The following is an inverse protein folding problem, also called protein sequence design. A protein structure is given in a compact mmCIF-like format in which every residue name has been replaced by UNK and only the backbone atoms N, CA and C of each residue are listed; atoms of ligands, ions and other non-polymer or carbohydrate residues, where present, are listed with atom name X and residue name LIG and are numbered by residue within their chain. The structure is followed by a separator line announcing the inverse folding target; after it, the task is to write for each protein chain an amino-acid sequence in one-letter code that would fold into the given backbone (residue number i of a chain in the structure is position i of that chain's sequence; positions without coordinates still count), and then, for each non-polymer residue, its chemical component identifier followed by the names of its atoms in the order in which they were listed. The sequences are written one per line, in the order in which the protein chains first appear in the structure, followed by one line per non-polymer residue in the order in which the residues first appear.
data_IF_519559319344
#
_entry.id   IF_519559319344
#
_cell.length_a   1.000
_cell.length_b   1.000
_cell.length_c   1.000
_cell.angle_alpha   90.00
_cell.angle_beta   90.00
_cell.angle_gamma   90.00
#
_symmetry.space_group_name_H-M   'P 1'
#
loop_
_entity.id
_entity.type
_entity.pdbx_description
1 polymer ?
#
# COMPACT_ATOMS: atom_id res chain seq x y z
N UNK A 1 44.37 -12.50 13.88
CA UNK A 1 44.60 -11.45 13.44
C UNK A 1 43.62 -11.29 11.90
N UNK A 2 42.83 -10.27 12.19
CA UNK A 2 41.74 -9.96 10.87
C UNK A 2 40.74 -10.20 10.92
N UNK A 3 39.89 -9.68 11.93
CA UNK A 3 38.52 -9.48 11.90
C UNK A 3 38.23 -8.34 10.99
N UNK A 4 37.29 -8.73 9.81
CA UNK A 4 37.06 -7.36 9.03
C UNK A 4 35.58 -6.95 9.62
N UNK A 5 36.08 -5.90 10.36
CA UNK A 5 35.12 -4.77 10.33
C UNK A 5 34.02 -4.66 9.20
N UNK A 6 32.67 -5.07 9.88
CA UNK A 6 31.58 -4.69 8.62
C UNK A 6 31.11 -2.95 8.55
N UNK A 7 31.58 -2.25 7.71
CA UNK A 7 31.27 -0.53 7.40
C UNK A 7 30.14 -0.43 7.41
N UNK A 8 29.59 0.04 8.72
CA UNK A 8 27.98 0.16 9.19
C UNK A 8 27.73 1.52 8.32
N UNK A 9 26.72 1.14 7.18
CA UNK A 9 26.18 2.57 6.34
C UNK A 9 25.42 3.37 6.48
N UNK A 10 25.53 4.78 7.51
CA UNK A 10 24.56 5.50 7.92
C UNK A 10 24.57 6.12 6.66
N UNK A 11 23.14 6.64 6.01
CA UNK A 11 23.38 7.32 4.65
C UNK A 11 22.28 8.56 5.18
N UNK A 12 22.87 9.56 4.96
CA UNK A 12 22.41 11.01 5.46
C UNK A 12 21.43 11.49 4.33
N UNK A 13 19.92 11.55 5.00
CA UNK A 13 19.39 12.44 4.05
C UNK A 13 19.51 14.06 4.01
N UNK A 14 19.18 14.90 2.72
CA UNK A 14 20.14 16.42 2.83
C UNK A 14 19.04 17.22 2.48
N UNK A 15 18.33 18.04 3.17
CA UNK A 15 18.35 19.13 2.08
C UNK A 15 18.98 19.66 0.94
N UNK A 16 18.28 19.64 -0.56
CA UNK A 16 18.95 19.88 -1.64
C UNK A 16 19.22 21.27 -1.90
N UNK A 17 18.89 22.21 -1.31
CA UNK A 17 19.42 23.80 -1.53
C UNK A 17 20.60 24.00 -0.33
N UNK A 18 20.43 23.99 0.25
CA UNK A 18 21.50 23.94 2.02
C UNK A 18 22.58 22.99 2.18
N UNK A 19 21.93 21.52 1.84
CA UNK A 19 22.95 20.53 2.05
C UNK A 19 22.40 20.00 3.57
N UNK A 20 21.60 20.76 4.53
CA UNK A 20 21.85 20.23 5.66
C UNK A 20 21.42 18.86 6.30
N UNK A 21 21.86 17.95 6.89
CA UNK A 21 21.34 16.72 6.96
C UNK A 21 19.54 16.83 7.83
N UNK A 22 18.96 16.28 7.71
CA UNK A 22 17.42 15.91 8.39
C UNK A 22 17.04 14.60 8.91
N UNK A 23 17.69 13.98 8.23
CA UNK A 23 17.71 12.14 8.63
C UNK A 23 18.56 11.36 8.37
N UNK A 24 18.73 9.97 8.95
CA UNK A 24 19.71 9.20 8.12
C UNK A 24 19.19 7.91 8.22
N UNK A 25 19.62 7.17 7.04
CA UNK A 25 19.17 5.78 6.99
C UNK A 25 20.40 4.89 8.07
N UNK A 26 19.41 3.76 8.61
CA UNK A 26 20.02 2.80 9.18
C UNK A 26 19.81 1.58 8.96
N UNK A 27 20.77 0.80 8.65
CA UNK A 27 20.38 -0.77 8.54
C UNK A 27 21.54 -1.38 9.11
N UNK A 28 20.83 -2.08 10.15
CA UNK A 28 21.51 -2.43 11.43
C UNK A 28 21.08 -3.62 12.85
N UNK A 29 21.47 -5.04 12.48
CA UNK A 29 21.40 -6.43 13.29
C UNK A 29 22.98 -5.78 14.65
N UNK A 30 22.09 -5.79 15.52
CA UNK A 30 23.05 -4.84 17.08
C UNK A 30 24.13 -6.60 17.45
N UNK A 31 25.47 -5.57 17.20
CA UNK A 31 26.45 -5.86 18.15
C UNK A 31 26.96 -5.09 19.02
N UNK A 32 26.61 -5.28 20.54
CA UNK A 32 27.64 -4.00 21.97
C UNK A 32 27.70 -3.16 21.63
N UNK A 33 26.83 -2.46 22.60
CA UNK A 33 27.50 -1.05 22.62
C UNK A 33 28.01 -0.98 24.01
N UNK A 34 29.32 -0.02 23.98
CA UNK A 34 30.04 0.65 25.02
C UNK A 34 30.45 1.52 25.37
N UNK A 35 30.04 2.44 26.16
CA UNK A 35 30.40 4.00 26.45
C UNK A 35 30.36 4.78 25.57
N UNK A 36 29.92 5.67 25.18
CA UNK A 36 29.53 6.85 24.70
C UNK A 36 28.54 7.20 23.75
N UNK A 37 27.84 6.67 23.24
CA UNK A 37 26.59 6.56 21.86
C UNK A 37 25.67 7.24 23.21
N UNK A 38 24.99 8.18 22.58
CA UNK A 38 23.34 8.68 23.45
C UNK A 38 22.39 7.38 22.70
N UNK A 39 22.45 6.73 24.17
CA UNK A 39 20.99 5.41 23.85
C UNK A 39 20.39 6.45 23.32
N UNK A 40 19.75 6.24 21.87
CA UNK A 40 18.61 6.82 20.76
C UNK A 40 17.65 5.52 21.24
N UNK A 41 17.55 4.30 21.54
CA UNK A 41 16.50 3.51 21.49
C UNK A 41 16.61 3.00 23.05
N UNK A 42 15.24 3.19 23.45
CA UNK A 42 14.65 1.51 24.75
C UNK A 42 15.09 0.18 24.05
N UNK A 43 16.05 -0.18 24.83
CA UNK A 43 15.83 -1.66 24.50
C UNK A 43 14.36 -2.68 25.02
N UNK A 44 13.86 -2.99 23.91
CA UNK A 44 13.26 -4.24 24.15
C UNK A 44 12.40 -4.21 22.50
N UNK A 45 12.82 -4.95 21.62
CA UNK A 45 12.14 -5.00 20.37
C UNK A 45 12.81 -5.94 19.63
N UNK A 46 12.11 -7.30 19.31
CA UNK A 46 12.50 -8.37 19.16
C UNK A 46 12.93 -8.49 17.11
N UNK A 47 14.21 -7.96 16.68
CA UNK A 47 13.91 -7.87 15.36
C UNK A 47 13.28 -8.39 14.25
N UNK A 48 12.24 -8.00 13.70
CA UNK A 48 12.35 -8.78 12.06
C UNK A 48 12.98 -7.84 11.12
N UNK A 49 13.89 -7.47 10.57
CA UNK A 49 14.21 -5.94 10.12
C UNK A 49 13.80 -5.41 8.77
N UNK A 50 13.05 -4.39 8.61
CA UNK A 50 12.45 -3.86 7.69
C UNK A 50 13.92 -2.83 7.75
N UNK A 51 14.30 -2.06 6.67
CA UNK A 51 15.37 -0.71 6.82
C UNK A 51 14.85 0.11 7.75
N UNK A 52 15.03 0.81 8.41
CA UNK A 52 14.56 1.85 9.59
C UNK A 52 14.79 3.71 8.91
N UNK A 53 14.31 4.19 8.54
CA UNK A 53 14.95 5.76 8.43
C UNK A 53 14.33 6.31 10.34
N UNK A 54 15.85 7.15 10.17
CA UNK A 54 15.49 8.05 11.91
C UNK A 54 15.75 9.01 11.68
N UNK A 55 14.53 10.05 11.54
CA UNK A 55 14.67 11.78 11.61
C UNK A 55 15.50 12.37 12.46
N UNK A 56 16.40 13.16 12.59
CA UNK A 56 17.21 13.35 13.49
C UNK A 56 16.60 14.36 14.39
N UNK A 57 15.25 14.82 14.54
CA UNK A 57 14.52 15.61 15.79
C UNK A 57 12.62 15.02 15.75
N UNK A 58 12.45 14.28 16.91
CA UNK A 58 11.69 15.14 17.49
C UNK A 58 11.40 15.75 18.83
N UNK A 59 11.37 16.12 19.17
CA UNK A 59 11.09 16.79 20.56
C UNK A 59 9.82 16.73 21.01
N UNK A 60 9.30 16.10 22.18
CA UNK A 60 7.77 16.03 21.82
C UNK A 60 8.05 17.47 23.38
N UNK A 61 6.74 18.21 23.13
CA UNK A 61 6.72 19.19 24.55
C UNK A 61 6.67 18.51 26.06
N UNK A 62 6.67 17.15 26.48
CA UNK A 62 6.73 16.33 27.03
C UNK A 62 8.33 15.59 27.60
N UNK A 63 9.44 16.33 26.95
CA UNK A 63 9.91 16.37 27.60
C UNK A 63 11.39 14.50 27.38
N UNK A 64 10.41 13.68 26.81
CA UNK A 64 11.30 12.27 26.19
C UNK A 64 11.01 12.54 24.77
N UNK A 65 12.00 12.27 24.58
CA UNK A 65 12.41 12.36 22.81
C UNK A 65 12.03 11.32 22.15
N UNK A 66 10.57 11.46 21.72
CA UNK A 66 9.93 10.09 21.07
C UNK A 66 10.29 9.85 19.53
N UNK A 67 11.82 9.24 19.60
CA UNK A 67 12.12 9.04 17.96
C UNK A 67 11.28 8.47 17.21
N UNK A 68 10.77 9.06 15.97
CA UNK A 68 10.13 8.15 15.08
C UNK A 68 10.53 7.44 14.62
N UNK A 69 10.11 5.93 14.87
CA UNK A 69 10.27 5.05 13.82
C UNK A 69 9.96 5.20 12.68
N UNK A 70 10.74 4.85 11.20
CA UNK A 70 10.27 4.84 10.21
C UNK A 70 10.54 3.48 9.86
N UNK A 71 9.55 2.76 9.38
CA UNK A 71 9.97 1.59 9.15
C UNK A 71 9.70 1.19 6.93
N UNK A 72 10.82 0.94 6.22
CA UNK A 72 10.68 1.42 4.84
C UNK A 72 9.97 -0.33 4.67
N UNK A 73 9.29 -0.24 3.46
CA UNK A 73 8.95 -1.35 2.34
C UNK A 73 9.72 -0.74 1.49
N UNK A 74 10.53 -1.88 0.85
CA UNK A 74 11.43 -2.18 0.06
C UNK A 74 10.83 -2.68 -1.06
N UNK A 75 11.30 -2.27 -2.47
CA UNK A 75 11.01 -2.73 -3.72
C UNK A 75 10.19 -4.28 -4.69
N UNK A 76 11.64 -5.27 -3.62
CA UNK A 76 11.12 -6.37 -3.56
C UNK A 76 9.97 -7.06 -3.06
N UNK A 77 9.63 -6.43 -1.90
CA UNK A 77 7.85 -6.87 -1.01
C UNK A 77 6.79 -6.72 -1.96
N UNK A 78 6.93 -5.52 -3.22
CA UNK A 78 6.17 -5.09 -4.28
C UNK A 78 6.45 -6.43 -5.32
N UNK A 79 6.99 -7.18 -5.70
CA UNK A 79 6.68 -8.17 -6.87
C UNK A 79 5.72 -9.11 -6.58
N UNK A 80 5.60 -9.51 -5.67
CA UNK A 80 4.39 -10.35 -4.90
C UNK A 80 3.22 -9.85 -5.34
N UNK A 81 2.39 -10.81 -4.11
CA UNK A 81 0.81 -10.18 -3.55
C UNK A 81 1.23 -9.15 -2.60
N UNK A 82 0.43 -7.66 -2.77
CA UNK A 82 1.04 -6.94 -1.75
C UNK A 82 -0.39 -6.86 -0.12
N UNK A 83 -0.93 -7.67 -0.68
CA UNK A 83 -1.79 -7.89 0.45
C UNK A 83 -1.27 -8.26 2.08
N UNK A 84 -0.41 -9.06 1.52
CA UNK A 84 0.68 -9.38 2.95
C UNK A 84 1.31 -8.21 3.61
N UNK A 85 1.90 -7.22 2.64
CA UNK A 85 2.29 -6.29 3.16
C UNK A 85 1.39 -5.29 3.36
N UNK A 86 0.67 -4.72 2.80
CA UNK A 86 -0.41 -4.00 3.52
C UNK A 86 -0.76 -4.62 4.79
N UNK A 87 -0.71 -5.81 5.59
CA UNK A 87 -1.00 -5.98 6.47
C UNK A 87 0.17 -5.76 7.82
N UNK A 88 1.45 -5.49 6.66
CA UNK A 88 2.61 -5.69 7.92
C UNK A 88 2.82 -3.93 8.25
N UNK A 89 2.37 -2.80 7.02
CA UNK A 89 2.41 -1.66 7.03
C UNK A 89 1.24 -1.27 8.55
N UNK A 90 -0.08 -1.58 8.40
CA UNK A 90 -1.22 -1.62 9.59
C UNK A 90 -0.70 -1.79 10.92
N UNK A 91 0.05 -3.18 11.43
CA UNK A 91 0.84 -3.64 12.32
C UNK A 91 1.98 -2.22 12.46
N UNK A 92 2.63 -1.90 11.86
CA UNK A 92 3.50 -1.22 11.90
C UNK A 92 2.73 0.41 12.18
N UNK A 93 1.86 1.05 11.60
CA UNK A 93 1.56 1.85 12.06
C UNK A 93 0.60 1.92 13.61
N UNK A 94 -0.05 0.57 13.70
CA UNK A 94 -0.25 0.48 15.25
C UNK A 94 0.62 1.11 16.21
N UNK A 95 1.63 0.12 15.98
CA UNK A 95 3.42 0.84 16.36
C UNK A 95 3.42 1.73 16.81
N UNK A 96 3.07 2.90 16.35
CA UNK A 96 3.80 4.26 15.72
C UNK A 96 4.50 4.47 15.19
N UNK A 97 4.63 3.24 13.97
CA UNK A 97 5.74 3.40 13.22
C UNK A 97 5.13 4.64 12.10
N UNK A 98 6.01 5.52 11.68
CA UNK A 98 6.03 6.01 10.65
C UNK A 98 6.46 5.48 8.64
N UNK A 99 5.59 5.11 7.95
CA UNK A 99 6.21 4.35 7.12
C UNK A 99 6.82 4.76 5.68
N UNK A 100 7.69 4.64 4.91
CA UNK A 100 8.90 4.86 3.81
C UNK A 100 8.19 3.88 2.89
N UNK A 101 7.78 4.06 1.64
CA UNK A 101 8.32 3.79 0.48
C UNK A 101 9.49 3.68 -0.52
N UNK A 102 10.03 2.94 -0.52
CA UNK A 102 11.22 3.03 -1.77
C UNK A 102 11.36 2.55 -2.83
N UNK A 103 12.02 2.64 -4.04
CA UNK A 103 12.08 2.89 -5.49
C UNK A 103 10.73 2.97 -6.03
N UNK A 104 9.73 3.90 -5.76
CA UNK A 104 9.28 4.81 -6.78
C UNK A 104 10.08 5.17 -7.77
N UNK A 105 9.32 5.15 -9.19
CA UNK A 105 9.92 5.51 -10.43
C UNK A 105 10.94 4.72 -10.95
N UNK A 106 11.54 3.93 -9.90
CA UNK A 106 12.66 2.72 -10.58
C UNK A 106 11.72 1.06 -10.28
N UNK A 107 10.71 1.39 -9.65
CA UNK A 107 10.26 -0.34 -9.69
C UNK A 107 8.65 0.29 -10.29
N UNK A 108 8.21 -0.63 -11.23
CA UNK A 108 6.82 -0.67 -11.69
C UNK A 108 5.75 -0.27 -11.24
N UNK A 109 5.52 -0.87 -10.12
CA UNK A 109 3.94 -1.19 -9.46
C UNK A 109 4.14 0.10 -8.19
N UNK A 110 5.44 0.63 -7.78
CA UNK A 110 5.26 1.57 -6.89
C UNK A 110 4.67 2.75 -6.76
N UNK A 111 4.84 3.11 -7.81
CA UNK A 111 3.53 4.35 -7.88
C UNK A 111 2.30 4.31 -7.76
N UNK A 112 1.92 3.16 -8.62
CA UNK A 112 0.49 2.81 -8.53
C UNK A 112 -0.14 2.31 -7.30
N UNK A 113 0.90 1.84 -5.88
CA UNK A 113 0.44 1.24 -5.48
C UNK A 113 0.29 2.61 -3.66
N UNK A 114 0.95 3.85 -4.07
CA UNK A 114 0.93 4.91 -3.08
C UNK A 114 -0.13 5.26 -2.52
N UNK A 115 -1.33 4.72 -3.27
CA UNK A 115 -2.50 5.18 -2.65
C UNK A 115 -3.07 4.54 -1.60
N UNK A 116 -2.99 3.38 -1.62
CA UNK A 116 -2.98 1.76 -1.06
C UNK A 116 -1.76 1.82 0.19
N UNK A 117 -0.50 2.37 -0.16
CA UNK A 117 0.49 1.76 1.36
C UNK A 117 0.43 3.41 1.92
N UNK A 118 0.43 4.30 1.31
CA UNK A 118 -0.12 5.89 1.99
C UNK A 118 0.92 6.39 3.05
N UNK A 119 2.19 6.68 1.71
CA UNK A 119 3.68 6.50 3.03
C UNK A 119 3.64 7.77 3.25
N UNK A 120 3.91 8.04 4.55
CA UNK A 120 4.93 9.28 5.15
C UNK A 120 6.30 9.72 4.45
N UNK A 121 7.02 8.95 4.28
CA UNK A 121 8.22 9.06 3.07
C UNK A 121 7.89 8.42 1.58
N UNK A 122 8.36 9.39 0.65
CA UNK A 122 8.28 8.60 -0.68
C UNK A 122 9.56 8.79 -0.93
N UNK A 123 10.40 7.89 -1.49
CA UNK A 123 11.72 7.15 -1.85
C UNK A 123 12.05 6.88 -3.78
N UNK A 124 12.65 8.26 -4.24
CA UNK A 124 12.64 8.16 -5.65
C UNK A 124 13.81 7.72 -5.63
N UNK A 125 14.12 6.54 -6.52
CA UNK A 125 15.40 5.96 -7.07
C UNK A 125 16.09 6.75 -8.50
N UNK A 126 17.14 6.73 -8.25
CA UNK A 126 17.75 7.18 -9.67
C UNK A 126 17.49 6.69 -11.09
N UNK A 127 16.66 5.55 -10.99
CA UNK A 127 15.88 5.57 -12.49
C UNK A 127 14.72 6.23 -12.51
N UNK A 128 14.19 6.55 -11.68
CA UNK A 128 12.89 7.76 -11.69
C UNK A 128 13.44 9.17 -11.90
N UNK A 129 14.69 8.99 -11.62
CA UNK A 129 15.56 10.53 -11.98
C UNK A 129 15.78 10.77 -13.18
N UNK A 130 15.77 9.61 -13.70
CA UNK A 130 16.42 9.35 -15.24
C UNK A 130 15.36 10.01 -16.48
N UNK A 131 15.94 10.67 -17.46
CA UNK A 131 15.14 10.63 -18.66
C UNK A 131 15.48 9.56 -19.97
N UNK A 132 15.33 8.31 -18.87
CA UNK A 132 15.83 6.90 -19.93
C UNK A 132 14.65 6.69 -20.98
N UNK A 133 14.49 5.82 -22.08
CA UNK A 133 13.40 5.37 -23.16
C UNK A 133 12.02 4.83 -21.99
N UNK A 134 12.65 4.20 -21.15
CA UNK A 134 11.12 3.45 -19.92
C UNK A 134 10.75 4.67 -19.05
N UNK A 135 11.22 5.49 -18.72
CA UNK A 135 10.73 7.07 -17.69
C UNK A 135 9.73 7.57 -18.18
N UNK A 136 8.55 7.82 -17.77
CA UNK A 136 8.12 9.10 -17.85
C UNK A 136 8.69 10.18 -16.44
N UNK A 137 9.29 11.15 -16.42
CA UNK A 137 9.64 12.18 -15.35
C UNK A 137 8.54 12.74 -14.95
N UNK A 138 8.31 13.51 -16.09
CA UNK A 138 6.79 13.97 -15.75
C UNK A 138 5.22 14.08 -15.24
N UNK A 139 5.20 12.29 -15.80
CA UNK A 139 4.22 11.78 -15.42
C UNK A 139 4.43 11.21 -13.38
N UNK A 140 5.42 10.77 -13.38
CA UNK A 140 6.00 10.71 -12.23
C UNK A 140 5.70 11.79 -11.60
N UNK A 141 6.42 12.96 -11.95
CA UNK A 141 6.24 14.63 -11.05
C UNK A 141 4.74 14.59 -10.65
N UNK A 142 3.84 14.49 -11.65
CA UNK A 142 2.85 14.86 -11.66
C UNK A 142 1.70 13.63 -10.39
N UNK A 143 1.98 12.71 -10.84
CA UNK A 143 1.85 11.52 -9.76
C UNK A 143 1.92 12.13 -8.34
N UNK A 144 3.87 12.39 -8.11
CA UNK A 144 4.08 12.67 -6.35
C UNK A 144 3.26 13.72 -6.39
N UNK A 145 3.33 14.72 -6.69
CA UNK A 145 2.13 16.48 -6.44
C UNK A 145 1.04 15.98 -5.74
N UNK A 146 0.35 15.00 -7.12
CA UNK A 146 -1.08 14.61 -6.48
C UNK A 146 -0.87 13.86 -5.14
N UNK A 147 0.01 12.66 -4.82
CA UNK A 147 0.22 12.15 -3.57
C UNK A 147 0.07 13.42 -2.45
N UNK A 148 1.20 14.06 -2.68
CA UNK A 148 1.94 15.22 -1.49
C UNK A 148 0.97 16.19 -1.34
N UNK A 149 -0.02 16.88 -2.25
CA UNK A 149 -0.73 17.53 -1.75
C UNK A 149 -1.90 17.37 -0.87
N UNK A 150 -2.13 15.79 -1.32
CA UNK A 150 -3.84 15.12 -0.02
C UNK A 150 -2.63 14.62 0.79
N UNK A 151 -1.76 13.70 0.87
CA UNK A 151 -0.85 13.58 2.56
C UNK A 151 0.32 13.88 3.04
N UNK A 152 0.51 15.16 2.48
CA UNK A 152 1.71 16.01 3.23
C UNK A 152 3.02 15.02 3.23
N UNK A 153 2.95 13.75 2.70
CA UNK A 153 4.40 12.76 2.45
C UNK A 153 5.58 13.93 1.74
N UNK A 154 7.09 12.97 2.73
CA UNK A 154 8.04 14.03 2.34
C UNK A 154 8.07 13.13 1.39
N UNK A 155 9.05 13.94 0.03
CA UNK A 155 9.62 12.89 -1.17
C UNK A 155 11.46 13.47 -0.62
N UNK A 156 12.18 12.13 -1.41
CA UNK A 156 13.47 11.92 -1.30
C UNK A 156 14.01 11.25 -2.19
N UNK A 157 15.11 12.36 -2.82
CA UNK A 157 15.40 11.36 -4.21
C UNK A 157 16.76 10.64 -3.92
N UNK A 158 16.83 9.30 -3.59
CA UNK A 158 17.75 8.36 -3.73
C UNK A 158 18.64 8.31 -5.10
N UNK A 159 20.19 8.43 -4.77
CA UNK A 159 21.06 8.22 -5.74
C UNK A 159 21.86 9.93 -6.49
N UNK A 160 21.45 10.91 -5.94
CA UNK A 160 22.23 11.81 -5.88
C UNK A 160 23.88 12.09 -6.10
N UNK A 161 24.31 12.18 -7.36
CA UNK A 161 25.75 11.61 -7.27
C UNK A 161 26.39 13.29 -8.01
N UNK A 162 25.46 14.09 -9.06
CA UNK A 162 26.51 15.00 -9.20
C UNK A 162 25.27 16.58 -8.82
N UNK A 163 25.51 17.82 -9.41
CA UNK A 163 25.10 19.15 -9.11
C UNK A 163 23.85 18.86 -10.36
N UNK A 164 23.60 18.31 -11.01
CA UNK A 164 22.77 17.99 -12.61
C UNK A 164 21.73 17.28 -11.89
N UNK A 165 22.11 16.08 -10.97
CA UNK A 165 21.28 15.24 -10.26
C UNK A 165 20.06 16.35 -9.31
N UNK A 166 20.87 16.92 -8.86
CA UNK A 166 20.19 17.60 -7.70
C UNK A 166 19.46 18.87 -8.18
N UNK A 167 19.64 19.61 -9.37
CA UNK A 167 18.88 20.50 -10.36
C UNK A 167 17.68 19.26 -10.83
N UNK A 168 17.87 18.31 -11.42
CA UNK A 168 16.64 17.83 -11.41
C UNK A 168 15.66 17.67 -10.93
N UNK A 169 16.23 17.19 -9.71
CA UNK A 169 15.27 16.31 -8.34
C UNK A 169 14.37 17.78 -8.00
N UNK A 170 14.57 19.00 -7.96
CA UNK A 170 14.82 20.38 -7.51
C UNK A 170 13.31 20.66 -8.41
N UNK A 171 13.59 20.68 -9.65
CA UNK A 171 13.05 20.81 -10.91
C UNK A 171 11.65 20.31 -11.22
N UNK A 172 11.34 18.62 -10.21
CA UNK A 172 10.69 17.59 -10.42
C UNK A 172 9.86 17.96 -8.62
N UNK A 173 10.29 19.27 -7.97
CA UNK A 173 9.59 19.34 -6.96
C UNK A 173 10.03 18.66 -5.55
N UNK A 174 11.23 17.92 -5.54
CA UNK A 174 11.55 16.95 -4.56
C UNK A 174 12.60 18.13 -4.15
N UNK A 175 12.45 18.35 -2.96
CA UNK A 175 13.78 18.64 -2.05
C UNK A 175 14.41 18.20 -1.14
N UNK A 176 14.62 16.54 -1.04
CA UNK A 176 15.30 16.32 -0.15
C UNK A 176 16.27 15.08 -0.87
N UNK A 177 17.46 14.96 -0.81
CA UNK A 177 18.16 13.43 -1.46
C UNK A 177 19.10 13.12 -0.66
N UNK A 178 19.23 11.49 -1.27
CA UNK A 178 20.91 11.39 -0.24
C UNK A 178 21.74 10.89 -2.00
N UNK A 179 22.77 10.33 -1.44
CA UNK A 179 23.94 10.23 -2.94
C UNK A 179 25.35 10.43 -2.71
N UNK A 180 26.31 9.85 -3.45
CA UNK A 180 27.64 10.23 -3.43
C UNK A 180 28.21 11.67 -3.28
N UNK A 181 26.95 12.39 -3.90
CA UNK A 181 27.21 14.08 -3.65
C UNK A 181 27.76 14.71 -2.65
N UNK A 182 26.80 13.93 -1.15
CA UNK A 182 26.65 14.25 -0.03
C UNK A 182 27.92 13.18 0.83
N UNK A 183 28.68 12.27 0.44
CA UNK A 183 29.54 11.78 0.68
C UNK A 183 30.89 11.92 1.22
N UNK A 184 31.49 13.30 0.83
CA UNK A 184 32.24 14.31 1.17
C UNK A 184 32.20 15.10 2.11
N UNK A 185 30.89 15.48 2.78
CA UNK A 185 30.41 16.47 3.92
C UNK A 185 30.67 15.25 5.31
N UNK A 186 30.39 14.14 4.96
CA UNK A 186 30.57 12.98 6.25
C UNK A 186 32.17 12.83 7.02
N UNK A 187 33.04 14.10 6.19
CA UNK A 187 34.71 13.97 6.50
C UNK A 187 34.27 15.24 7.74
N UNK A 188 33.50 16.23 7.65
CA UNK A 188 33.26 17.09 8.85
C UNK A 188 32.73 16.68 10.19
N UNK A 189 32.92 17.68 11.29
CA UNK A 189 32.91 16.69 12.43
C UNK A 189 31.05 16.69 12.65
N UNK A 190 30.29 15.62 12.92
CA UNK A 190 29.24 15.13 13.76
C UNK A 190 28.17 15.70 13.13
N UNK A 191 27.05 15.14 12.18
CA UNK A 191 26.38 15.68 11.81
C UNK A 191 24.92 15.59 12.79
N UNK A 192 25.24 15.54 13.99
CA UNK A 192 24.60 15.69 15.31
C UNK A 192 25.18 17.33 15.75
N UNK A 193 26.30 17.91 15.45
CA UNK A 193 26.11 19.39 15.81
C UNK A 193 25.36 20.52 15.01
N UNK A 194 24.57 19.95 14.41
CA UNK A 194 24.07 21.19 13.79
C UNK A 194 23.18 21.44 15.39
N UNK A 195 23.19 22.60 14.91
CA UNK A 195 22.65 23.68 16.16
C UNK A 195 20.99 23.92 16.60
N UNK A 196 20.63 23.58 15.28
CA UNK A 196 18.95 23.33 14.95
C UNK A 196 18.78 22.16 13.87
N UNK A 197 18.39 21.36 13.96
CA UNK A 197 18.32 20.19 13.33
C UNK A 197 17.14 20.16 12.58
N UNK A 198 16.67 20.85 11.37
CA UNK A 198 15.37 20.57 11.05
C UNK A 198 14.64 19.49 10.35
N UNK A 199 13.20 19.60 10.69
CA UNK A 199 12.75 17.99 10.75
C UNK A 199 12.48 17.77 9.07
N UNK A 200 12.89 16.40 9.03
CA UNK A 200 12.42 15.86 7.65
C UNK A 200 11.08 15.71 7.40
N UNK A 201 9.71 15.77 8.00
CA UNK A 201 8.51 15.96 7.90
C UNK A 201 7.98 17.25 8.96
N UNK A 202 7.83 18.11 8.47
CA UNK A 202 6.89 19.91 8.24
C UNK A 202 6.03 19.46 9.46
N UNK A 203 5.09 18.43 9.13
CA UNK A 203 4.04 18.26 10.13
C UNK A 203 3.28 16.84 9.98
N UNK A 204 2.47 16.69 10.29
CA UNK A 204 1.65 15.03 10.48
C UNK A 204 1.25 15.33 9.10
N UNK A 205 1.27 13.81 8.43
CA UNK A 205 1.17 12.79 7.29
C UNK A 205 -0.32 12.48 7.33
N UNK A 206 -1.35 12.65 6.43
CA UNK A 206 -2.73 12.91 6.61
C UNK A 206 -2.74 11.15 5.84
N UNK A 207 -3.65 10.67 6.42
CA UNK A 207 -3.72 8.77 6.41
C UNK A 207 -5.19 8.65 6.17
N UNK A 208 -5.93 7.99 5.67
CA UNK A 208 -7.27 7.35 5.36
C UNK A 208 -7.41 6.07 6.49
N UNK A 209 -8.64 6.52 7.48
CA UNK A 209 -8.96 5.95 9.05
C UNK A 209 -9.08 4.73 8.28
N UNK A 210 -8.09 3.46 9.89
CA UNK A 210 -8.15 2.07 9.60
C UNK A 210 -9.91 1.87 9.15
N UNK A 211 -10.05 0.51 8.51
CA UNK A 211 -10.93 0.30 7.67
C UNK A 211 -11.75 -0.43 9.15
N UNK A 212 -13.22 -0.72 9.36
CA UNK A 212 -14.27 -1.76 10.00
C UNK A 212 -13.62 -3.24 9.68
N UNK A 213 -13.24 -3.93 10.54
CA UNK A 213 -13.18 -5.48 10.63
C UNK A 213 -14.37 -5.49 9.60
N UNK A 214 -14.48 -6.50 8.62
CA UNK A 214 -15.83 -7.07 7.93
C UNK A 214 -16.45 -6.28 7.30
N UNK A 215 -15.95 -5.04 7.15
CA UNK A 215 -16.60 -4.03 6.42
C UNK A 215 -16.17 -4.06 4.91
N UNK A 216 -17.39 -4.07 4.15
CA UNK A 216 -17.47 -4.19 2.44
C UNK A 216 -17.26 -2.89 1.86
N UNK A 217 -17.29 -3.15 0.69
CA UNK A 217 -17.23 -1.73 -0.45
C UNK A 217 -18.56 -0.89 -0.28
N UNK A 218 -19.25 -2.15 -0.64
CA UNK A 218 -20.79 -1.16 -0.73
C UNK A 218 -21.00 -0.93 0.95
N UNK A 219 -21.07 -1.20 1.79
CA UNK A 219 -21.16 -0.73 3.07
C UNK A 219 -20.17 0.86 3.64
N UNK A 220 -19.08 0.74 2.92
CA UNK A 220 -18.05 1.64 2.85
C UNK A 220 -18.70 3.13 1.86
N UNK A 221 -18.92 2.84 0.78
CA UNK A 221 -19.72 3.29 -0.57
C UNK A 221 -20.77 4.33 -0.36
N UNK A 222 -21.97 3.14 0.08
CA UNK A 222 -23.28 3.60 -0.01
C UNK A 222 -24.18 4.63 1.14
N UNK A 223 -23.32 4.73 2.37
CA UNK A 223 -24.02 5.78 3.34
C UNK A 223 -24.16 7.00 2.61
N UNK A 224 -24.81 7.62 2.90
CA UNK A 224 -25.33 9.67 2.62
C UNK A 224 -25.29 9.55 0.90
N UNK A 225 -24.84 8.42 -0.13
CA UNK A 225 -25.23 8.14 -1.66
C UNK A 225 -26.76 7.97 -1.56
N UNK A 226 -26.87 8.11 -2.84
CA UNK A 226 -28.30 7.79 -3.39
C UNK A 226 -28.08 6.27 -3.69
N UNK A 227 -28.57 5.11 -3.40
CA UNK A 227 -28.74 3.73 -4.01
C UNK A 227 -29.64 3.68 -5.48
N UNK A 228 -29.01 3.67 -6.84
CA UNK A 228 -29.37 3.56 -8.12
C UNK A 228 -30.04 1.96 -8.18
N UNK A 229 -31.41 1.95 -8.31
CA UNK A 229 -31.70 0.20 -8.96
C UNK A 229 -31.42 0.20 -10.34
N UNK A 230 -30.72 -1.09 -11.19
CA UNK A 230 -30.61 -1.17 -12.41
C UNK A 230 -30.24 -2.84 -12.44
N UNK A 231 -30.79 -3.65 -13.45
CA UNK A 231 -30.10 -4.48 -13.81
C UNK A 231 -28.63 -5.24 -14.34
N UNK A 232 -28.17 -6.40 -14.44
CA UNK A 232 -26.99 -6.77 -14.36
C UNK A 232 -25.98 -6.22 -15.54
N UNK A 233 -26.75 -5.97 -16.87
CA UNK A 233 -26.56 -5.62 -18.27
C UNK A 233 -25.65 -4.50 -18.33
N UNK A 234 -26.74 -3.32 -17.80
CA UNK A 234 -26.09 -2.10 -17.51
C UNK A 234 -24.47 -2.04 -16.62
N UNK A 235 -24.79 -2.76 -15.18
CA UNK A 235 -23.59 -2.81 -14.64
C UNK A 235 -22.08 -2.99 -15.32
N UNK A 236 -22.42 -4.06 -16.16
CA UNK A 236 -21.63 -4.91 -17.14
C UNK A 236 -20.86 -3.82 -17.64
N UNK A 237 -21.65 -3.30 -18.45
CA UNK A 237 -21.03 -1.72 -19.40
C UNK A 237 -20.20 -1.02 -18.80
N UNK A 238 -21.08 -0.46 -17.64
CA UNK A 238 -20.46 0.76 -16.73
C UNK A 238 -19.08 -0.28 -16.00
N UNK A 239 -18.89 -1.24 -15.67
CA UNK A 239 -17.38 -1.78 -14.87
C UNK A 239 -16.88 -2.26 -15.98
N UNK A 240 -17.11 -2.27 -17.63
CA UNK A 240 -16.28 -2.73 -18.69
C UNK A 240 -15.10 -1.38 -19.05
N UNK A 241 -16.08 -0.26 -18.90
CA UNK A 241 -15.74 1.13 -19.40
C UNK A 241 -14.44 1.68 -18.45
N UNK A 242 -15.07 1.14 -17.02
CA UNK A 242 -14.31 1.62 -15.95
C UNK A 242 -13.05 0.78 -16.24
N UNK A 243 -12.68 -0.65 -16.38
CA UNK A 243 -11.70 -1.46 -16.43
C UNK A 243 -10.63 -0.67 -17.93
N UNK A 244 -11.37 0.27 -19.10
CA UNK A 244 -10.68 0.32 -19.89
C UNK A 244 -10.29 1.73 -19.88
N UNK A 245 -10.72 2.88 -18.49
CA UNK A 245 -10.12 3.67 -18.11
C UNK A 245 -8.52 3.44 -17.36
N UNK A 246 -8.95 2.30 -16.59
CA UNK A 246 -7.44 1.77 -15.90
C UNK A 246 -6.53 1.17 -17.04
N UNK A 247 -6.97 1.18 -17.82
CA UNK A 247 -6.10 -0.05 -18.81
C UNK A 247 -5.45 1.09 -19.47
N UNK A 248 -6.19 2.40 -19.48
CA UNK A 248 -5.85 3.99 -20.24
C UNK A 248 -4.65 4.44 -19.41
N UNK A 249 -4.46 4.70 -18.17
CA UNK A 249 -4.00 5.22 -17.45
C UNK A 249 -2.64 4.71 -17.01
N UNK A 250 -2.59 2.90 -17.45
CA UNK A 250 -1.56 2.44 -17.61
C UNK A 250 -0.68 1.83 -15.93
N UNK A 251 0.55 2.10 -15.97
CA UNK A 251 1.26 1.25 -14.79
C UNK A 251 1.01 2.22 -13.55
N UNK A 252 0.55 3.03 -13.82
CA UNK A 252 0.44 3.97 -12.06
C UNK A 252 -1.03 3.30 -11.38
N UNK A 253 -1.40 2.44 -11.94
CA UNK A 253 -2.88 2.01 -11.52
C UNK A 253 -3.33 0.26 -10.92
N UNK A 254 -3.89 0.42 -9.75
CA UNK A 254 -4.25 -0.94 -9.14
C UNK A 254 -5.92 -1.25 -9.94
N UNK A 255 -6.56 -2.14 -9.81
CA UNK A 255 -7.52 -2.55 -9.69
C UNK A 255 -8.26 -3.92 -8.99
N UNK A 256 -9.57 -3.85 -8.79
CA UNK A 256 -9.67 -4.76 -7.44
C UNK A 256 -11.19 -5.21 -7.54
N UNK A 257 -11.31 -6.55 -7.97
CA UNK A 257 -12.84 -7.15 -8.40
C UNK A 257 -13.56 -7.79 -7.70
N UNK A 258 -14.50 -7.83 -6.82
CA UNK A 258 -15.42 -9.33 -6.45
C UNK A 258 -16.33 -9.40 -7.69
N UNK A 259 -16.24 -10.80 -8.01
CA UNK A 259 -17.07 -11.43 -8.88
C UNK A 259 -18.06 -12.19 -8.03
N UNK A 260 -18.73 -12.20 -6.71
CA UNK A 260 -18.97 -12.97 -6.03
C UNK A 260 -18.86 -14.37 -6.41
N UNK A 261 -18.93 -15.30 -7.31
CA UNK A 261 -19.11 -16.48 -7.66
C UNK A 261 -18.27 -17.10 -8.75
N UNK A 262 -17.34 -17.94 -8.83
CA UNK A 262 -16.37 -18.55 -9.91
C UNK A 262 -17.41 -18.12 -11.35
N UNK A 263 -18.48 -18.75 -11.76
CA UNK A 263 -19.73 -18.67 -12.89
C UNK A 263 -19.92 -17.11 -13.32
N UNK A 264 -19.66 -16.10 -12.45
CA UNK A 264 -19.54 -14.63 -12.34
C UNK A 264 -18.32 -14.34 -13.38
N UNK A 265 -17.29 -14.88 -13.49
CA UNK A 265 -16.08 -14.48 -13.79
C UNK A 265 -15.55 -15.64 -14.93
N UNK A 266 -16.60 -15.27 -16.05
CA UNK A 266 -15.98 -16.58 -17.57
C UNK A 266 -15.47 -16.12 -17.86
N UNK A 267 -14.62 -16.82 -19.03
CA UNK A 267 -13.38 -16.79 -20.14
C UNK A 267 -13.05 -15.60 -20.21
N UNK A 268 -14.11 -14.93 -20.90
CA UNK A 268 -14.16 -13.35 -21.39
C UNK A 268 -13.89 -12.25 -20.66
N UNK A 269 -14.47 -12.29 -19.09
CA UNK A 269 -13.39 -11.61 -18.00
C UNK A 269 -12.62 -12.07 -17.67
N UNK A 270 -12.14 -13.11 -17.54
CA UNK A 270 -10.70 -13.59 -16.88
C UNK A 270 -9.50 -13.49 -18.43
N UNK A 271 -10.16 -13.03 -19.71
CA UNK A 271 -9.03 -12.64 -20.62
C UNK A 271 -8.93 -10.82 -20.64
N UNK A 272 -10.25 -9.99 -20.39
CA UNK A 272 -10.02 -8.70 -20.02
C UNK A 272 -9.00 -8.17 -19.27
N UNK A 273 -9.19 -9.34 -17.68
CA UNK A 273 -8.53 -8.91 -16.46
C UNK A 273 -7.01 -9.04 -16.69
N UNK A 274 -6.37 -10.39 -17.42
CA UNK A 274 -5.64 -10.56 -17.88
C UNK A 274 -4.65 -10.05 -18.71
N UNK A 275 -5.47 -9.45 -19.98
CA UNK A 275 -4.76 -8.04 -20.56
C UNK A 275 -4.75 -6.64 -19.80
N UNK A 276 -5.22 -6.18 -18.70
CA UNK A 276 -5.27 -5.19 -17.70
C UNK A 276 -4.25 -5.58 -16.70
N UNK A 277 -4.10 -6.80 -16.34
CA UNK A 277 -2.93 -6.66 -15.87
C UNK A 277 -1.58 -6.87 -16.25
N UNK A 278 -1.70 -6.69 -17.69
CA UNK A 278 -0.16 -6.88 -18.44
C UNK A 278 0.13 -5.21 -18.66
N UNK A 279 -0.69 -4.30 -18.35
CA UNK A 279 -0.82 -3.05 -18.24
C UNK A 279 -0.57 -1.94 -16.94
N UNK A 280 -1.24 -2.59 -15.98
CA UNK A 280 -1.72 -1.47 -14.92
C UNK A 280 -0.58 -2.77 -13.94
N UNK A 281 -0.49 -1.15 -12.73
CA UNK A 281 0.43 -2.12 -11.15
C UNK A 281 0.47 -3.50 -10.61
N UNK A 282 -1.33 -3.64 -10.80
CA UNK A 282 -1.52 -4.81 -9.67
C UNK A 282 -3.03 -5.35 -10.37
N UNK A 283 -3.34 -5.87 -10.00
CA UNK A 283 -5.09 -6.73 -10.52
C UNK A 283 -5.22 -7.42 -9.53
N UNK A 284 -5.80 -7.98 -8.53
CA UNK A 284 -6.99 -8.61 -8.13
C UNK A 284 -8.34 -8.80 -7.81
N UNK A 285 -8.55 -10.00 -8.08
CA UNK A 285 -9.90 -10.74 -8.08
C UNK A 285 -10.46 -11.53 -7.26
N UNK A 286 -11.55 -11.31 -6.99
CA UNK A 286 -12.12 -12.26 -5.78
C UNK A 286 -13.14 -12.78 -6.05
N UNK A 287 -13.53 -13.95 -5.52
CA UNK A 287 -14.47 -14.88 -6.22
C UNK A 287 -15.20 -16.13 -4.99
N UNK A 288 -16.09 -16.40 -5.03
CA UNK A 288 -16.37 -17.93 -4.47
C UNK A 288 -15.56 -18.97 -5.17
N UNK A 289 -15.44 -19.85 -4.72
CA UNK A 289 -14.37 -20.64 -5.77
C UNK A 289 -13.76 -20.68 -6.52
N UNK A 290 -13.11 -19.38 -6.56
CA UNK A 290 -11.31 -19.60 -6.64
C UNK A 290 -10.17 -19.72 -6.31
N UNK A 291 -9.58 -20.63 -7.51
CA UNK A 291 -8.04 -21.29 -6.92
C UNK A 291 -7.25 -19.66 -6.92
N UNK A 292 -6.39 -19.93 -6.19
CA UNK A 292 -5.42 -18.88 -6.05
C UNK A 292 -4.49 -19.54 -7.01
N UNK A 293 -4.28 -18.27 -8.14
CA UNK A 293 -3.15 -18.70 -9.44
C UNK A 293 -3.04 -17.31 -10.23
N UNK A 294 -1.80 -16.93 -10.46
CA UNK A 294 -1.40 -15.61 -10.97
C UNK A 294 -0.34 -16.07 -12.02
N UNK A 295 -0.75 -17.01 -12.66
CA UNK A 295 0.01 -17.29 -14.24
C UNK A 295 -0.43 -16.25 -15.24
N UNK A 296 -1.80 -15.84 -14.97
CA UNK A 296 -2.17 -14.76 -15.72
C UNK A 296 -1.83 -13.43 -15.41
N UNK A 297 -1.08 -13.35 -14.42
CA UNK A 297 -0.93 -11.56 -13.50
C UNK A 297 -1.87 -11.21 -13.02
N UNK A 298 -2.78 -12.28 -12.82
CA UNK A 298 -4.09 -11.42 -12.00
C UNK A 298 -4.30 -12.41 -10.60
N UNK A 299 -3.90 -11.53 -9.33
CA UNK A 299 -4.38 -12.29 -8.22
C UNK A 299 -5.41 -12.61 -7.91
N UNK A 300 -5.44 -14.03 -8.01
CA UNK A 300 -7.01 -14.48 -7.30
C UNK A 300 -7.21 -15.08 -6.34
N UNK A 301 -7.98 -14.74 -5.32
CA UNK A 301 -8.37 -14.77 -3.98
C UNK A 301 -10.05 -15.56 -3.79
N UNK A 302 -9.78 -16.11 -3.11
CA UNK A 302 -11.17 -17.52 -2.74
C UNK A 302 -11.66 -17.24 -1.56
N UNK A 303 -12.93 -16.54 -1.82
CA UNK A 303 -14.13 -15.48 -0.67
C UNK A 303 -14.70 -17.15 0.11
N UNK A 304 -14.75 -16.71 1.24
CA UNK A 304 -15.38 -17.85 2.63
C UNK A 304 -16.74 -18.07 1.98
N UNK A 305 -17.53 -18.97 1.68
CA UNK A 305 -19.06 -18.85 1.48
C UNK A 305 -19.84 -18.34 1.97
N UNK A 306 -19.35 -17.38 3.50
CA UNK A 306 -20.64 -16.94 4.57
C UNK A 306 -19.97 -15.23 4.21
N UNK A 307 -19.11 -14.86 3.67
CA UNK A 307 -18.24 -13.62 3.33
C UNK A 307 -19.69 -12.97 2.63
N UNK A 308 -19.92 -11.38 3.10
CA UNK A 308 -21.04 -10.65 2.62
C UNK A 308 -20.11 -10.32 1.05
N UNK A 309 -18.50 -10.53 0.98
CA UNK A 309 -18.73 -9.73 -0.61
C UNK A 309 -19.15 -10.71 -1.93
N UNK A 310 -19.89 -12.19 -1.26
CA UNK A 310 -20.43 -13.02 -1.99
C UNK A 310 -21.89 -12.36 -3.01
N UNK A 311 -22.14 -11.44 -1.97
CA UNK A 311 -23.29 -10.62 -2.44
C UNK A 311 -23.49 -9.02 -2.90
N UNK A 312 -21.99 -9.06 -3.21
CA UNK A 312 -21.57 -7.75 -3.86
C UNK A 312 -20.55 -7.60 -4.83
N UNK A 313 -20.49 -7.28 -5.93
CA UNK A 313 -19.78 -6.89 -7.31
C UNK A 313 -19.59 -5.03 -7.02
N UNK A 314 -18.26 -5.70 -6.96
CA UNK A 314 -17.51 -4.01 -6.87
C UNK A 314 -16.51 -4.01 -7.84
N UNK A 315 -15.85 -3.18 -8.40
CA UNK A 315 -14.41 -2.73 -9.38
C UNK A 315 -14.27 -1.28 -8.74
N UNK A 316 -12.91 -1.25 -8.81
CA UNK A 316 -12.38 -0.15 -7.65
C UNK A 316 -11.21 -0.60 -8.94
N UNK A 317 -11.03 1.04 -9.13
CA UNK A 317 -9.77 1.41 -9.35
C UNK A 317 -9.25 2.57 -9.26
N UNK A 318 -7.88 2.19 -8.67
CA UNK A 318 -6.97 3.52 -7.93
C UNK A 318 -5.69 3.74 -8.66
N UNK A 319 -5.23 4.76 -8.83
CA UNK A 319 -4.13 5.58 -9.35
C UNK A 319 -3.74 7.23 -8.69
N UNK A 320 -2.75 7.13 -8.82
CA UNK A 320 -2.03 8.48 -8.55
C UNK A 320 -3.01 9.94 -8.75
N UNK A 321 -3.66 9.48 -10.05
CA UNK A 321 -4.14 11.13 -10.04
C UNK A 321 -5.50 11.27 -10.36
N UNK A 322 -6.04 9.39 -10.67
CA UNK A 322 -7.48 8.81 -11.05
C UNK A 322 -7.78 7.97 -10.04
N UNK A 323 -9.55 7.83 -9.36
CA UNK A 323 -10.44 6.87 -8.19
C UNK A 323 -11.27 6.79 -9.08
N UNK A 324 -11.72 5.08 -9.07
CA UNK A 324 -13.18 5.50 -9.23
C UNK A 324 -13.50 4.20 -8.89
N UNK A 325 -14.52 3.47 -7.97
CA UNK A 325 -15.47 2.89 -7.57
C UNK A 325 -16.94 2.46 -7.92
N UNK A 326 -17.09 1.82 -8.80
CA UNK A 326 -18.47 0.90 -8.74
C UNK A 326 -18.86 -0.18 -8.11
N UNK A 327 -19.84 -0.13 -6.87
CA UNK A 327 -20.31 -1.12 -5.62
C UNK A 327 -21.44 -1.28 -6.40
N UNK A 328 -21.89 -2.75 -6.36
CA UNK A 328 -23.26 -2.70 -6.16
C UNK A 328 -23.49 -4.29 -5.37
N UNK A 329 -24.80 -4.25 -4.86
CA UNK A 329 -25.29 -5.17 -3.97
C UNK A 329 -26.29 -5.76 -4.85
N UNK A 330 -26.32 -7.18 -4.95
CA UNK A 330 -27.68 -8.28 -5.59
C UNK A 330 -28.39 -8.04 -4.91
N UNK A 331 -29.83 -7.83 -5.48
CA UNK A 331 -31.09 -7.63 -5.16
C UNK A 331 -31.04 -9.64 -4.50
N UNK A 332 -30.53 -10.45 -5.12
CA UNK A 332 -31.30 -11.53 -5.43
C UNK A 332 -32.49 -11.84 -6.14
N UNK A 333 -32.79 -11.28 -7.14
CA UNK A 333 -34.09 -11.22 -7.80
C UNK A 333 -34.15 -12.29 -8.70
N UNK A 334 -35.07 -13.32 -8.32
CA UNK A 334 -35.13 -14.68 -8.99
C UNK A 334 -35.20 -14.18 -10.28
N UNK A 335 -34.68 -15.14 -11.42
CA UNK A 335 -34.91 -14.86 -13.26
C UNK A 335 -33.30 -14.91 -13.48
N UNK A 336 -33.37 -14.86 -15.17
CA UNK A 336 -32.03 -15.17 -15.85
C UNK A 336 -30.95 -13.80 -15.39
N UNK A 337 -29.66 -14.65 -15.32
CA UNK A 337 -28.61 -14.18 -14.44
C UNK A 337 -28.78 -12.28 -15.00
N UNK A 338 -28.49 -12.18 -16.55
CA UNK A 338 -28.74 -10.94 -17.38
C UNK A 338 -29.30 -9.84 -16.59
N UNK A 339 -31.16 -10.23 -16.00
CA UNK A 339 -31.91 -9.61 -15.38
C UNK A 339 -32.05 -9.38 -13.86
N UNK A 340 -30.96 -10.17 -13.28
CA UNK A 340 -30.50 -9.63 -12.11
C UNK A 340 -30.35 -7.84 -11.60
N UNK A 341 -31.00 -7.86 -10.52
CA UNK A 341 -31.48 -6.46 -10.31
C UNK A 341 -30.35 -6.28 -9.14
N UNK A 342 -29.68 -4.70 -9.24
CA UNK A 342 -29.07 -4.26 -8.04
C UNK A 342 -29.25 -2.93 -7.58
N UNK A 343 -28.54 -2.84 -6.46
CA UNK A 343 -28.62 -1.37 -6.19
C UNK A 343 -26.89 -1.01 -6.08
N UNK A 344 -27.09 -0.10 -7.13
CA UNK A 344 -25.63 0.31 -7.21
C UNK A 344 -24.98 1.79 -6.83
N UNK A 345 -23.91 2.41 -6.67
CA UNK A 345 -23.74 3.51 -6.49
C UNK A 345 -21.75 3.39 -6.94
N UNK A 346 -21.98 5.02 -7.75
CA UNK A 346 -20.72 4.87 -8.24
C UNK A 346 -19.77 6.17 -7.73
N UNK A 347 -18.53 6.56 -7.28
CA UNK A 347 -18.29 7.11 -6.69
C UNK A 347 -16.92 7.66 -6.92
N UNK A 348 -16.40 8.64 -6.93
CA UNK A 348 -14.73 9.39 -7.21
C UNK A 348 -14.32 9.89 -6.20
N UNK A 349 -14.88 10.17 -4.57
CA UNK A 349 -14.93 10.05 -3.47
C UNK A 349 -13.64 9.63 -2.97
N UNK A 350 -11.83 9.61 -3.54
CA UNK A 350 -10.76 8.62 -3.27
C UNK A 350 -10.72 8.32 -1.52
N UNK A 351 -10.80 9.18 -0.50
CA UNK A 351 -11.02 8.75 0.40
C UNK A 351 -11.73 7.39 0.47
N UNK A 352 -13.03 7.50 0.39
CA UNK A 352 -14.04 6.26 0.14
C UNK A 352 -13.50 5.45 -0.04
N UNK A 353 -12.97 5.14 -1.86
CA UNK A 353 -12.52 4.28 -2.55
C UNK A 353 -11.23 3.27 -1.84
N UNK A 354 -10.48 4.32 -1.38
CA UNK A 354 -9.40 3.69 -0.82
C UNK A 354 -9.43 2.85 0.56
N UNK A 355 -10.62 3.36 1.15
CA UNK A 355 -11.01 2.43 2.35
C UNK A 355 -11.85 1.52 1.93
N UNK A 356 -12.73 1.14 0.67
CA UNK A 356 -13.48 0.10 -0.28
C UNK A 356 -12.57 -0.45 -0.36
N UNK A 357 -11.09 -0.28 -1.39
CA UNK A 357 -9.87 -1.34 -1.61
C UNK A 357 -9.42 -2.07 -0.76
N UNK A 358 -9.05 -1.41 0.37
CA UNK A 358 -8.35 -1.64 1.55
C UNK A 358 -9.26 -3.09 2.53
N UNK A 359 -10.50 -2.57 2.35
CA UNK A 359 -11.87 -3.32 3.19
C UNK A 359 -12.00 -4.92 2.41
N UNK A 360 -10.91 -4.64 1.14
CA UNK A 360 -11.03 -6.03 0.15
C UNK A 360 -9.64 -6.47 0.22
N UNK A 361 -8.49 -5.75 0.40
CA UNK A 361 -7.34 -6.11 -0.04
C UNK A 361 -6.99 -6.55 1.41
N UNK A 362 -6.86 -5.98 2.60
CA UNK A 362 -6.67 -6.45 4.31
C UNK A 362 -8.05 -7.23 4.63
N UNK A 363 -8.08 -7.98 3.60
CA UNK A 363 -9.19 -9.28 4.34
C UNK A 363 -8.58 -10.35 4.49
N UNK A 364 -8.64 -11.01 5.59
CA UNK A 364 -8.45 -12.17 6.12
C UNK A 364 -8.73 -13.25 4.51
N UNK A 365 -7.58 -14.21 3.58
CA UNK A 365 -7.66 -14.53 2.88
C UNK A 365 -7.77 -16.36 3.41
N UNK A 366 -9.12 -16.90 2.89
CA UNK A 366 -9.28 -18.04 3.42
C UNK A 366 -8.07 -19.06 2.84
N UNK A 367 -7.54 -19.33 3.87
CA UNK A 367 -6.36 -20.49 4.04
C UNK A 367 -7.09 -21.84 4.17
N UNK A 368 -6.45 -22.82 3.11
CA UNK A 368 -7.31 -24.18 3.59
C UNK A 368 -7.59 -24.79 4.89
N UNK A 369 -6.31 -24.14 5.69
CA UNK A 369 -6.44 -24.64 6.63
C UNK A 369 -6.89 -24.22 7.72
N UNK A 370 -7.80 -22.92 7.83
CA UNK A 370 -8.56 -22.17 8.25
C UNK A 370 -10.07 -22.60 7.92
N UNK A 371 -10.58 -23.02 6.74
CA UNK A 371 -11.62 -24.03 6.30
C UNK A 371 -11.80 -25.10 6.53
N UNK A 372 -10.93 -25.78 6.88
CA UNK A 372 -10.81 -27.19 7.65
C UNK A 372 -11.25 -26.75 9.00
N UNK A 373 -10.79 -25.57 9.72
CA UNK A 373 -10.60 -25.62 11.55
C UNK A 373 -12.22 -24.92 11.67
N UNK A 374 -12.68 -24.14 10.53
CA UNK A 374 -13.86 -23.91 10.49
C UNK A 374 -15.32 -25.45 10.26
N UNK A 375 -14.96 -26.14 9.78
CA UNK A 375 -15.78 -27.11 9.60
C UNK A 375 -16.01 -28.15 10.53
N UNK A 376 -14.39 -28.28 11.58
CA UNK A 376 -14.27 -29.16 12.20
C UNK A 376 -15.63 -28.58 13.68
N UNK A 377 -15.28 -27.06 13.96
CA UNK A 377 -15.89 -26.22 14.62
C UNK A 377 -17.50 -26.30 14.50
N UNK A 378 -18.10 -26.48 13.46
CA UNK A 378 -19.25 -26.33 12.97
C UNK A 378 -20.24 -27.71 13.22
N UNK A 379 -19.32 -28.94 12.86
CA UNK A 379 -19.47 -30.11 13.33
C UNK A 379 -19.19 -30.58 14.53
N UNK A 380 -19.00 -29.91 15.39
CA UNK A 380 -18.62 -30.21 16.81
C UNK A 380 -19.42 -29.42 17.40
N UNK A 381 -20.36 -28.13 17.15
CA UNK A 381 -21.67 -27.66 17.96
C UNK A 381 -22.56 -28.25 16.94
N UNK A 382 -22.89 -29.07 15.76
CA UNK A 382 -23.72 -30.03 15.11
C UNK A 382 -23.85 -30.99 16.00
N UNK A 383 -22.99 -32.06 16.93
CA UNK A 383 -22.78 -33.16 17.32
C UNK A 383 -23.29 -32.81 18.99
N UNK A 384 -23.28 -31.77 19.61
CA UNK A 384 -24.00 -31.47 20.92
C UNK A 384 -25.59 -31.76 21.06
N UNK A 385 -25.95 -31.15 19.76
CA UNK A 385 -27.23 -31.46 19.63
C UNK A 385 -28.14 -32.34 19.68
N UNK A 386 -27.33 -33.86 20.05
CA UNK A 386 -27.84 -34.97 19.68
C UNK A 386 -27.94 -36.21 20.82
N UNK A 387 -27.21 -35.88 21.66
CA UNK A 387 -27.22 -36.03 22.75
C UNK A 387 -27.86 -35.70 24.48
N UNK A 388 -28.89 -34.59 24.35
CA UNK A 388 -29.55 -34.45 25.34
C UNK A 388 -31.22 -34.76 25.15
N UNK A 389 -31.59 -36.07 24.94
CA UNK A 389 -32.82 -36.56 24.50
C UNK A 389 -33.00 -37.75 24.50
N UNK A 390 -32.75 -39.07 25.58
CA UNK A 390 -33.33 -40.08 25.92
C UNK A 390 -32.49 -40.70 27.20
N UNK A 391 -33.34 -40.19 28.59
CA UNK A 391 -33.39 -40.88 29.45
C UNK A 391 -34.07 -40.61 30.57
N UNK A 392 -35.07 -41.28 30.90
CA UNK A 392 -36.50 -40.96 31.97
C UNK A 392 -37.92 -39.80 31.66
#
# INVERSE_FOLDING_TARGET
MGQSSGAQLVVPIRQLEDGECVAVVWNGEDANCDADCIDLFPSDVERRALPVFVPITRRSANGAAAVSRVSVVTPGLLDGDPTPVLGLIDRARAEGDLIALSGVGSHPRALGLLPLIEPDVIVVGAGGLSNGADSDPIALAQALAAVVERSNAVVVADGIDTDRDCEHALALGIRHGSGRKFESLHRTPDPMRSTRPRPLLAGPTWQVDPVPAGSTPFSLISPGRERIRSVKGLLVEMSTQLEEQARSAGSEVVAVGTFQRLHHFPASTERRWSDLARTISFTAAYGEQFSPASDLGIHRYRLHPHDPLIDEWNVIVIGARFACALSALDLHTGGPDGKREFDYVVTYDRSTIVRAARSVLCRPVASAATAAAGAVRSRAALGDSRQSGSAR
#
